data_IF_752372989236
#
_entry.id   IF_752372989236
#
_cell.length_a   1.000
_cell.length_b   1.000
_cell.length_c   1.000
_cell.angle_alpha   90.00
_cell.angle_beta   90.00
_cell.angle_gamma   90.00
#
_symmetry.space_group_name_H-M   'P 1'
#
loop_
_entity.id
_entity.type
_entity.pdbx_description
1 polymer ?
#
# COMPACT_ATOMS: atom_id res chain seq x y z
N UNK A 1 -38.69 -124.06 20.78
CA UNK A 1 -37.60 -123.72 20.45
C UNK A 1 -37.98 -122.55 19.65
N UNK A 2 -38.88 -121.97 18.59
CA UNK A 2 -39.49 -121.18 17.38
C UNK A 2 -39.67 -119.91 18.20
N UNK A 3 -40.59 -119.59 19.59
CA UNK A 3 -40.59 -118.28 19.92
C UNK A 3 -39.57 -117.40 20.45
N UNK A 4 -38.47 -117.93 21.14
CA UNK A 4 -37.65 -117.07 20.56
C UNK A 4 -36.73 -117.10 19.99
N UNK A 5 -36.80 -117.56 18.69
CA UNK A 5 -35.84 -117.59 17.64
C UNK A 5 -36.53 -115.76 16.66
N UNK A 6 -37.88 -115.93 16.96
CA UNK A 6 -38.85 -115.25 16.31
C UNK A 6 -38.71 -113.55 16.85
N UNK A 7 -38.89 -113.83 18.57
CA UNK A 7 -38.67 -112.59 19.16
C UNK A 7 -37.30 -112.30 19.13
N UNK A 8 -36.06 -112.98 19.06
CA UNK A 8 -34.50 -112.63 18.88
C UNK A 8 -34.80 -111.95 17.28
N UNK A 9 -35.37 -112.31 16.21
CA UNK A 9 -35.63 -111.92 14.45
C UNK A 9 -36.38 -110.44 14.57
N UNK A 10 -37.29 -110.74 15.87
CA UNK A 10 -38.07 -109.17 15.42
C UNK A 10 -36.84 -108.16 16.20
N UNK A 11 -36.43 -108.68 17.23
CA UNK A 11 -35.50 -107.49 18.11
C UNK A 11 -34.80 -107.03 17.05
N UNK A 12 -33.97 -107.74 16.62
CA UNK A 12 -32.98 -107.48 15.22
C UNK A 12 -33.40 -106.57 14.64
N UNK A 13 -34.50 -106.96 14.32
CA UNK A 13 -34.88 -106.09 12.70
C UNK A 13 -35.21 -104.67 13.53
N UNK A 14 -35.55 -104.22 14.33
CA UNK A 14 -36.02 -103.63 15.20
C UNK A 14 -34.56 -102.50 16.00
N UNK A 15 -33.87 -103.19 16.03
CA UNK A 15 -32.19 -102.78 15.94
C UNK A 15 -31.82 -102.24 14.50
N UNK A 16 -31.74 -103.13 13.73
CA UNK A 16 -31.30 -102.45 12.37
C UNK A 16 -32.08 -101.61 12.16
N UNK A 17 -33.29 -101.00 12.28
CA UNK A 17 -34.09 -99.87 12.12
C UNK A 17 -33.22 -98.78 12.73
N UNK A 18 -33.46 -99.16 14.20
CA UNK A 18 -33.12 -97.59 14.87
C UNK A 18 -31.63 -97.83 15.28
N UNK A 19 -30.84 -98.67 14.18
CA UNK A 19 -29.52 -97.90 13.67
C UNK A 19 -29.61 -97.24 12.70
N UNK A 20 -30.37 -97.39 11.34
CA UNK A 20 -30.42 -96.66 10.38
C UNK A 20 -31.15 -95.76 10.58
N UNK A 21 -32.44 -95.39 11.65
CA UNK A 21 -33.08 -94.29 11.70
C UNK A 21 -31.98 -93.48 12.80
N UNK A 22 -30.71 -93.31 13.71
CA UNK A 22 -29.96 -93.19 14.38
C UNK A 22 -28.62 -93.10 13.55
N UNK A 23 -28.60 -93.36 12.38
CA UNK A 23 -27.54 -93.11 11.19
C UNK A 23 -28.07 -91.77 10.62
N UNK A 24 -29.09 -92.07 10.18
CA UNK A 24 -30.01 -90.97 9.47
C UNK A 24 -29.80 -89.63 10.25
N UNK A 25 -30.11 -89.80 11.48
CA UNK A 25 -30.07 -88.22 12.42
C UNK A 25 -28.75 -87.97 12.26
N UNK A 26 -27.73 -88.59 13.38
CA UNK A 26 -26.26 -88.36 12.80
C UNK A 26 -26.11 -87.71 11.28
N UNK A 27 -26.14 -87.99 10.65
CA UNK A 27 -25.74 -87.79 9.05
C UNK A 27 -26.40 -86.18 9.09
N UNK A 28 -27.69 -86.25 9.30
CA UNK A 28 -28.55 -84.49 9.57
C UNK A 28 -27.99 -84.04 10.53
N UNK A 29 -27.44 -84.21 11.33
CA UNK A 29 -26.98 -83.34 12.93
C UNK A 29 -25.13 -82.77 11.69
N UNK A 30 -24.51 -83.71 11.50
CA UNK A 30 -23.30 -83.68 10.58
C UNK A 30 -23.18 -82.68 9.84
N UNK A 31 -24.19 -82.92 8.94
CA UNK A 31 -24.46 -81.57 7.84
C UNK A 31 -24.75 -80.27 8.41
N UNK A 32 -25.56 -80.30 9.68
CA UNK A 32 -26.11 -78.80 10.05
C UNK A 32 -24.90 -78.51 10.63
N UNK A 33 -24.16 -79.36 11.45
CA UNK A 33 -23.36 -78.70 12.52
C UNK A 33 -21.76 -78.19 11.25
N UNK A 34 -21.73 -78.82 9.98
CA UNK A 34 -21.17 -78.46 9.13
C UNK A 34 -20.84 -77.06 8.32
N UNK A 35 -22.93 -76.81 7.97
CA UNK A 35 -22.92 -75.90 7.14
C UNK A 35 -23.07 -74.70 8.58
N UNK A 36 -23.38 -74.86 9.62
CA UNK A 36 -22.97 -73.83 10.74
C UNK A 36 -21.73 -73.53 11.26
N UNK A 37 -21.07 -74.43 11.13
CA UNK A 37 -19.39 -74.15 10.99
C UNK A 37 -18.89 -72.92 9.69
N UNK A 38 -19.36 -73.34 8.97
CA UNK A 38 -18.95 -72.53 7.44
C UNK A 38 -19.39 -71.31 7.74
N UNK A 39 -20.92 -70.85 8.20
CA UNK A 39 -21.36 -69.49 8.26
C UNK A 39 -20.93 -69.05 9.66
N UNK A 40 -20.48 -69.47 10.49
CA UNK A 40 -19.66 -68.79 11.83
C UNK A 40 -17.97 -68.39 11.47
N UNK A 41 -17.39 -69.47 10.49
CA UNK A 41 -16.18 -68.76 9.81
C UNK A 41 -16.62 -67.34 9.04
N UNK A 42 -17.29 -67.35 8.14
CA UNK A 42 -17.61 -66.32 7.65
C UNK A 42 -17.77 -65.08 8.34
N UNK A 43 -18.60 -65.22 9.79
CA UNK A 43 -18.69 -63.68 10.75
C UNK A 43 -17.33 -63.74 10.90
N UNK A 44 -16.64 -64.74 11.53
CA UNK A 44 -15.50 -64.08 11.97
C UNK A 44 -14.07 -63.70 11.25
N UNK A 45 -13.99 -63.83 9.46
CA UNK A 45 -13.65 -62.94 8.65
C UNK A 45 -13.55 -62.35 8.26
N UNK A 46 -15.15 -61.52 8.53
CA UNK A 46 -15.59 -60.27 8.31
C UNK A 46 -15.52 -59.67 9.49
N UNK A 47 -15.26 -60.31 11.30
CA UNK A 47 -14.96 -59.42 12.16
C UNK A 47 -13.75 -58.93 12.15
N UNK A 48 -12.19 -59.94 11.76
CA UNK A 48 -11.33 -59.70 11.75
C UNK A 48 -10.57 -58.85 10.56
N UNK A 49 -11.71 -58.74 9.57
CA UNK A 49 -11.82 -57.50 8.43
C UNK A 49 -11.98 -56.47 8.93
N UNK A 50 -12.96 -56.31 9.78
CA UNK A 50 -13.36 -55.10 10.52
C UNK A 50 -12.60 -54.47 11.56
N UNK A 51 -11.80 -55.25 12.17
CA UNK A 51 -10.80 -55.08 12.98
C UNK A 51 -9.34 -54.72 12.34
N UNK A 52 -9.11 -54.75 11.27
CA UNK A 52 -8.07 -54.72 10.57
C UNK A 52 -8.39 -53.09 9.54
N UNK A 53 -9.79 -53.02 9.32
CA UNK A 53 -9.64 -51.82 8.90
C UNK A 53 -9.85 -50.71 9.84
N UNK A 54 -10.46 -50.82 11.24
CA UNK A 54 -10.38 -50.36 12.51
C UNK A 54 -8.56 -50.32 13.30
N UNK A 55 -7.85 -50.55 12.33
CA UNK A 55 -6.48 -50.48 12.75
C UNK A 55 -6.20 -51.02 14.24
N UNK A 56 -7.41 -52.17 15.25
CA UNK A 56 -7.08 -52.82 16.17
C UNK A 56 -6.38 -54.44 15.85
N UNK A 57 -6.14 -54.93 14.76
CA UNK A 57 -5.30 -55.76 14.56
C UNK A 57 -3.87 -55.14 13.85
N UNK A 58 -2.98 -55.90 13.93
CA UNK A 58 -2.73 -57.00 15.06
C UNK A 58 -3.13 -56.54 16.66
N UNK A 59 -2.50 -55.67 16.79
CA UNK A 59 -2.50 -55.01 18.43
C UNK A 59 -3.54 -53.84 18.31
N UNK A 60 -4.36 -53.69 19.40
CA UNK A 60 -4.89 -52.56 19.69
C UNK A 60 -3.91 -50.90 20.21
N UNK A 61 -4.55 -50.19 19.57
CA UNK A 61 -3.82 -48.86 20.12
C UNK A 61 -3.74 -48.46 21.10
N UNK A 62 -3.06 -47.49 21.63
CA UNK A 62 -2.88 -47.18 23.40
C UNK A 62 -4.48 -46.87 23.68
N UNK A 63 -4.99 -47.06 24.88
CA UNK A 63 -4.64 -47.50 25.60
C UNK A 63 -4.66 -49.20 26.03
N UNK A 64 -5.55 -50.33 25.23
CA UNK A 64 -5.92 -51.30 24.74
C UNK A 64 -4.80 -52.21 24.31
N UNK A 65 -3.80 -51.80 24.09
CA UNK A 65 -2.66 -52.54 23.87
C UNK A 65 -2.41 -54.30 24.53
N UNK A 66 -2.99 -54.05 25.85
CA UNK A 66 -2.61 -55.85 26.30
C UNK A 66 -3.75 -56.83 25.74
N UNK A 67 -5.03 -56.06 25.02
CA UNK A 67 -6.20 -56.80 25.14
C UNK A 67 -6.24 -57.34 23.03
N UNK A 68 -5.52 -58.81 23.24
CA UNK A 68 -6.44 -59.05 22.04
C UNK A 68 -7.42 -59.61 21.36
N UNK A 69 -8.04 -58.83 20.97
CA UNK A 69 -9.13 -58.93 20.28
C UNK A 69 -9.66 -60.14 19.11
N UNK A 70 -8.11 -61.07 19.12
CA UNK A 70 -8.35 -62.31 18.19
C UNK A 70 -9.57 -63.18 18.84
N UNK A 71 -10.36 -64.03 17.54
CA UNK A 71 -11.03 -64.68 18.00
C UNK A 71 -10.71 -66.22 17.07
N UNK A 72 -10.90 -67.28 16.92
CA UNK A 72 -10.73 -68.39 15.99
C UNK A 72 -11.70 -69.61 16.80
N UNK A 73 -12.46 -69.94 15.27
CA UNK A 73 -13.24 -71.30 15.92
C UNK A 73 -12.34 -72.60 15.46
N UNK A 74 -12.67 -73.24 16.58
CA UNK A 74 -12.12 -74.65 16.69
C UNK A 74 -13.23 -75.40 16.32
N UNK A 75 -13.09 -75.94 15.11
CA UNK A 75 -14.87 -76.95 14.63
C UNK A 75 -14.32 -78.18 15.00
N UNK A 76 -13.52 -78.76 15.12
CA UNK A 76 -12.78 -80.01 15.99
C UNK A 76 -13.12 -80.36 17.49
N UNK A 77 -13.08 -79.34 18.22
CA UNK A 77 -13.31 -79.81 19.66
C UNK A 77 -15.02 -79.80 20.05
N UNK A 78 -14.81 -81.08 20.88
CA UNK A 78 -16.15 -82.22 21.08
C UNK A 78 -16.71 -81.30 22.61
N UNK A 79 -16.26 -80.44 22.66
CA UNK A 79 -16.97 -79.55 24.19
C UNK A 79 -17.26 -78.15 23.58
N UNK A 80 -18.83 -77.34 23.55
CA UNK A 80 -19.35 -76.49 22.90
C UNK A 80 -18.79 -75.23 23.71
N UNK A 81 -18.08 -75.33 24.73
CA UNK A 81 -17.66 -74.13 25.23
C UNK A 81 -16.17 -74.01 24.43
N UNK A 82 -15.13 -74.63 24.00
CA UNK A 82 -14.16 -74.86 23.40
C UNK A 82 -13.95 -74.64 21.93
N UNK A 83 -15.11 -74.11 21.13
CA UNK A 83 -15.13 -74.53 19.73
C UNK A 83 -15.05 -72.67 19.02
N UNK A 84 -14.80 -71.49 20.59
CA UNK A 84 -13.96 -70.69 20.34
C UNK A 84 -12.65 -69.93 21.02
N UNK A 85 -12.02 -69.85 20.25
CA UNK A 85 -10.62 -69.99 21.12
C UNK A 85 -10.42 -68.20 20.95
N UNK A 86 -10.29 -67.40 22.46
CA UNK A 86 -9.87 -66.02 22.42
C UNK A 86 -10.66 -65.84 23.63
N UNK A 87 -10.44 -63.88 23.92
CA UNK A 87 -11.22 -63.58 25.17
C UNK A 87 -12.80 -63.41 24.71
N UNK A 88 -13.15 -63.48 26.32
CA UNK A 88 -14.88 -63.83 26.02
C UNK A 88 -15.74 -62.52 25.91
N UNK A 89 -16.07 -62.84 25.03
CA UNK A 89 -16.74 -61.97 23.91
C UNK A 89 -18.10 -60.72 24.39
N UNK A 90 -18.41 -61.63 25.46
CA UNK A 90 -19.42 -60.42 26.59
C UNK A 90 -18.73 -59.73 27.29
N UNK A 91 -18.10 -60.28 28.22
CA UNK A 91 -16.81 -59.24 29.75
C UNK A 91 -15.66 -58.51 29.01
N UNK A 92 -15.10 -58.90 27.82
CA UNK A 92 -13.81 -58.29 27.49
C UNK A 92 -13.92 -57.49 26.07
N UNK A 93 -14.36 -58.18 24.93
CA UNK A 93 -14.27 -58.02 23.85
C UNK A 93 -15.14 -57.07 23.20
N UNK A 94 -16.33 -57.09 23.54
CA UNK A 94 -17.86 -56.38 23.21
C UNK A 94 -17.74 -54.45 24.22
N UNK A 95 -17.04 -55.14 25.62
CA UNK A 95 -17.11 -54.00 26.70
C UNK A 95 -15.27 -53.04 26.01
N UNK A 96 -14.46 -53.63 25.43
CA UNK A 96 -13.40 -53.01 24.78
C UNK A 96 -13.42 -52.12 23.62
N UNK A 97 -14.42 -53.10 22.55
CA UNK A 97 -14.86 -52.04 20.88
C UNK A 97 -16.18 -50.59 21.99
N UNK A 98 -16.44 -51.21 22.40
CA UNK A 98 -17.66 -50.22 23.02
C UNK A 98 -17.08 -48.76 23.85
N UNK A 99 -15.58 -48.93 24.20
CA UNK A 99 -14.94 -48.13 24.87
C UNK A 99 -13.81 -47.33 23.58
N UNK A 100 -13.37 -48.11 23.00
CA UNK A 100 -12.74 -47.47 21.44
C UNK A 100 -13.85 -46.52 21.00
N UNK A 101 -14.82 -47.40 20.34
CA UNK A 101 -15.89 -46.34 19.56
C UNK A 101 -15.94 -44.75 20.72
N UNK A 102 -16.29 -45.36 22.16
CA UNK A 102 -16.84 -43.62 22.06
C UNK A 102 -15.76 -43.16 22.35
N UNK A 103 -14.25 -43.22 22.68
CA UNK A 103 -12.85 -42.61 22.95
C UNK A 103 -13.04 -41.87 20.90
N UNK A 104 -13.03 -42.87 20.05
CA UNK A 104 -13.32 -41.90 18.80
C UNK A 104 -14.38 -41.27 18.32
N UNK A 105 -15.57 -41.79 19.24
CA UNK A 105 -16.00 -40.45 18.99
C UNK A 105 -16.01 -39.27 19.40
N UNK A 106 -15.05 -38.91 21.02
CA UNK A 106 -14.87 -37.99 21.77
C UNK A 106 -13.27 -37.27 21.45
N UNK A 107 -12.81 -37.93 19.83
CA UNK A 107 -11.84 -37.92 19.52
C UNK A 107 -12.06 -36.64 18.38
N UNK A 108 -13.20 -37.50 17.49
CA UNK A 108 -14.14 -36.62 16.32
C UNK A 108 -14.37 -35.61 16.54
N UNK A 109 -15.42 -35.11 17.70
CA UNK A 109 -15.83 -34.20 18.25
C UNK A 109 -14.86 -33.13 18.56
N UNK A 110 -13.87 -33.76 19.37
CA UNK A 110 -12.48 -32.72 19.71
C UNK A 110 -11.93 -31.87 18.21
N UNK A 111 -11.57 -33.22 17.11
CA UNK A 111 -11.05 -32.26 16.01
C UNK A 111 -12.05 -32.15 15.18
N UNK A 112 -13.51 -31.82 15.07
CA UNK A 112 -14.46 -30.70 14.72
C UNK A 112 -14.50 -29.28 15.39
N UNK A 113 -14.39 -29.42 16.86
CA UNK A 113 -14.35 -28.36 17.69
C UNK A 113 -13.31 -27.74 17.08
N UNK A 114 -11.77 -28.30 16.99
CA UNK A 114 -10.84 -27.47 17.15
C UNK A 114 -10.50 -27.06 15.03
N UNK A 115 -11.24 -27.69 14.31
CA UNK A 115 -11.57 -27.22 13.01
C UNK A 115 -12.36 -26.03 12.84
N UNK A 116 -13.51 -26.44 13.32
CA UNK A 116 -14.63 -24.95 13.69
C UNK A 116 -13.81 -23.60 13.98
N UNK A 117 -13.28 -23.89 15.32
CA UNK A 117 -11.74 -22.45 15.22
C UNK A 117 -11.27 -22.23 14.37
N UNK A 118 -10.24 -23.10 13.97
CA UNK A 118 -9.49 -22.93 12.86
C UNK A 118 -9.80 -22.07 11.68
N UNK A 119 -11.42 -22.45 11.41
CA UNK A 119 -12.14 -22.10 10.15
C UNK A 119 -12.54 -19.75 10.52
N UNK A 120 -12.87 -20.30 11.99
CA UNK A 120 -13.23 -19.10 12.43
C UNK A 120 -12.04 -18.00 12.00
N UNK A 121 -11.31 -18.24 12.64
CA UNK A 121 -9.60 -17.55 12.96
C UNK A 121 -9.65 -17.23 11.68
N UNK A 122 -9.22 -18.39 9.93
CA UNK A 122 -8.71 -17.93 9.10
C UNK A 122 -9.70 -16.96 8.25
N UNK A 123 -11.14 -16.96 8.83
CA UNK A 123 -12.50 -16.49 7.78
C UNK A 123 -12.23 -14.98 9.01
N UNK A 124 -11.77 -14.81 9.89
CA UNK A 124 -11.33 -13.37 10.74
C UNK A 124 -10.40 -12.75 9.95
N UNK A 125 -9.15 -13.38 10.05
CA UNK A 125 -7.77 -13.37 9.52
C UNK A 125 -8.33 -12.73 7.90
N UNK A 126 -8.84 -13.20 7.19
CA UNK A 126 -9.14 -13.00 5.82
C UNK A 126 -9.75 -11.45 5.75
N UNK A 127 -10.80 -11.36 6.45
CA UNK A 127 -11.23 -10.10 6.77
C UNK A 127 -10.36 -9.15 7.37
N UNK A 128 -9.55 -9.63 7.96
CA UNK A 128 -8.68 -8.54 8.34
C UNK A 128 -7.53 -7.90 7.14
N UNK A 129 -7.29 -8.80 6.63
CA UNK A 129 -6.72 -8.88 5.26
C UNK A 129 -7.47 -8.41 4.08
N UNK A 130 -8.60 -8.44 4.12
CA UNK A 130 -9.32 -7.52 3.03
C UNK A 130 -9.73 -5.60 3.59
N UNK A 131 -9.57 -5.55 4.84
CA UNK A 131 -9.81 -4.30 5.34
C UNK A 131 -8.80 -3.71 5.18
N UNK A 132 -7.52 -3.80 4.89
CA UNK A 132 -5.91 -3.19 4.97
C UNK A 132 -5.80 -3.10 3.86
N UNK A 133 -6.13 -4.53 2.98
CA UNK A 133 -5.97 -3.97 1.34
C UNK A 133 -6.89 -3.01 0.83
N UNK A 134 -7.95 -2.87 1.23
CA UNK A 134 -8.66 -1.39 0.92
C UNK A 134 -8.24 -0.26 1.64
N UNK A 135 -7.93 0.13 2.81
CA UNK A 135 -6.92 0.41 3.55
C UNK A 135 -5.37 0.98 2.89
N UNK A 136 -5.20 0.43 2.04
CA UNK A 136 -3.76 0.15 1.61
C UNK A 136 -4.16 1.23 0.17
N UNK A 137 -5.22 0.21 -0.86
CA UNK A 137 -5.65 1.02 -1.91
C UNK A 137 -6.06 2.58 -1.60
N UNK A 138 -6.44 2.94 -0.82
CA UNK A 138 -6.92 4.18 -0.27
C UNK A 138 -5.53 5.41 0.06
N UNK A 139 -4.96 4.81 0.13
CA UNK A 139 -3.41 5.40 1.07
C UNK A 139 -3.05 5.38 -0.20
N UNK A 140 -2.81 4.80 -1.33
CA UNK A 140 -1.52 4.56 -2.72
C UNK A 140 -2.58 5.94 -3.20
N UNK A 141 -3.67 6.22 -3.32
CA UNK A 141 -4.38 7.10 -4.08
C UNK A 141 -4.06 8.46 -3.82
N UNK A 142 -4.06 8.74 -2.00
CA UNK A 142 -4.02 9.96 -1.01
C UNK A 142 -2.57 10.15 -1.85
N UNK A 143 -1.37 9.10 -1.89
CA UNK A 143 0.00 9.30 -2.36
C UNK A 143 0.40 9.93 -3.75
N UNK A 144 -0.73 9.24 -4.58
CA UNK A 144 -0.30 9.63 -6.13
C UNK A 144 -1.15 10.95 -6.32
N UNK A 145 -2.36 11.26 -5.78
CA UNK A 145 -2.98 12.48 -5.47
C UNK A 145 -1.81 13.62 -5.37
N UNK A 146 -1.35 13.47 -4.28
CA UNK A 146 -0.02 14.42 -3.43
C UNK A 146 1.23 14.67 -4.22
N UNK A 147 1.85 13.30 -4.95
CA UNK A 147 2.37 13.74 -5.78
C UNK A 147 2.18 14.68 -7.39
N UNK A 148 1.03 14.17 -7.63
CA UNK A 148 0.51 15.19 -8.58
C UNK A 148 1.06 16.80 -8.38
N UNK A 149 0.15 17.04 -6.99
CA UNK A 149 -0.48 18.43 -6.88
C UNK A 149 1.24 18.82 -6.39
N UNK A 150 2.27 17.85 -5.75
CA UNK A 150 3.59 18.46 -5.55
C UNK A 150 4.41 18.95 -6.74
N UNK A 151 4.12 18.27 -8.26
CA UNK A 151 4.68 18.13 -9.53
C UNK A 151 4.01 19.48 -9.80
N UNK A 152 3.22 19.72 -9.56
CA UNK A 152 1.87 20.98 -10.10
C UNK A 152 2.30 22.36 -9.76
N UNK A 153 3.23 21.75 -8.30
CA UNK A 153 3.29 23.68 -7.29
C UNK A 153 4.70 23.84 -7.60
N UNK A 154 5.58 22.62 -7.94
CA UNK A 154 7.53 22.76 -8.13
C UNK A 154 7.05 23.54 -9.84
N UNK A 155 6.07 23.13 -10.76
CA UNK A 155 6.24 23.40 -12.37
C UNK A 155 5.95 25.08 -12.35
N UNK A 156 4.66 24.89 -11.36
CA UNK A 156 4.26 26.60 -11.21
C UNK A 156 5.41 27.60 -10.78
N UNK A 157 5.81 26.87 -9.37
CA UNK A 157 6.94 27.72 -8.89
C UNK A 157 8.02 28.00 -9.80
N UNK A 158 8.60 27.02 -11.05
CA UNK A 158 9.38 27.38 -11.62
C UNK A 158 9.33 27.97 -12.71
N UNK A 159 7.83 28.24 -13.05
CA UNK A 159 7.66 29.56 -14.26
C UNK A 159 7.69 30.48 -13.42
N UNK A 160 6.75 30.87 -12.75
CA UNK A 160 6.99 31.82 -11.73
C UNK A 160 8.52 32.56 -11.17
N UNK A 161 9.55 31.84 -10.54
CA UNK A 161 10.80 31.86 -10.94
C UNK A 161 11.51 32.34 -12.09
N UNK A 162 10.73 32.10 -13.35
CA UNK A 162 11.51 32.01 -14.95
C UNK A 162 10.85 33.78 -15.00
N UNK A 163 9.61 34.49 -15.06
CA UNK A 163 9.07 35.18 -15.41
C UNK A 163 9.69 36.31 -14.52
N UNK A 164 9.86 35.69 -13.01
CA UNK A 164 9.97 37.31 -12.37
C UNK A 164 11.66 37.08 -12.31
N UNK A 165 12.20 36.47 -13.10
CA UNK A 165 13.77 36.33 -13.36
C UNK A 165 13.78 37.23 -14.80
N UNK A 166 12.95 37.12 -15.64
CA UNK A 166 12.96 37.89 -16.74
C UNK A 166 12.56 39.20 -16.69
N UNK A 167 11.71 39.53 -15.58
CA UNK A 167 11.24 40.93 -15.55
C UNK A 167 12.24 41.96 -14.62
N UNK A 168 13.12 41.03 -13.85
CA UNK A 168 14.26 41.55 -13.11
C UNK A 168 15.11 42.49 -14.10
N UNK A 169 15.10 40.99 -15.10
CA UNK A 169 16.77 41.47 -15.95
C UNK A 169 15.66 42.59 -16.76
N UNK A 170 14.85 42.75 -17.40
CA UNK A 170 14.12 44.06 -17.72
C UNK A 170 14.20 45.36 -16.91
N UNK A 171 13.93 44.95 -15.99
CA UNK A 171 13.91 46.52 -15.09
C UNK A 171 15.49 47.10 -15.18
N UNK A 172 16.07 45.54 -14.77
CA UNK A 172 17.96 46.46 -14.24
C UNK A 172 18.38 46.97 -15.90
N UNK A 173 17.45 46.55 -16.78
CA UNK A 173 18.15 47.15 -18.35
C UNK A 173 17.03 48.50 -18.71
N UNK A 174 16.41 48.75 -17.99
CA UNK A 174 14.88 49.94 -18.04
C UNK A 174 15.77 51.19 -16.91
N UNK A 175 16.41 50.72 -15.61
CA UNK A 175 17.34 51.05 -14.84
C UNK A 175 18.28 51.82 -15.16
N UNK A 176 19.62 50.98 -16.22
CA UNK A 176 20.41 51.32 -16.53
C UNK A 176 20.45 52.50 -17.46
N UNK A 177 19.33 52.01 -18.89
CA UNK A 177 19.17 53.45 -19.61
C UNK A 177 18.82 54.79 -18.84
N UNK A 178 17.93 54.43 -18.24
CA UNK A 178 17.13 55.60 -17.57
C UNK A 178 18.29 56.69 -16.57
N UNK A 179 19.33 55.87 -16.01
CA UNK A 179 20.52 55.92 -15.50
C UNK A 179 21.67 56.64 -16.55
N UNK A 180 21.56 56.37 -17.48
CA UNK A 180 22.35 56.64 -18.86
C UNK A 180 21.78 58.47 -19.28
N UNK A 181 20.37 58.14 -19.58
CA UNK A 181 19.59 59.30 -19.93
C UNK A 181 19.88 60.50 -18.80
N UNK A 182 19.33 60.08 -17.55
CA UNK A 182 19.50 61.14 -16.61
C UNK A 182 20.95 62.00 -16.34
N UNK A 183 22.25 61.19 -16.95
CA UNK A 183 23.75 61.56 -16.70
C UNK A 183 23.58 62.69 -18.15
N UNK A 184 23.12 62.00 -19.04
CA UNK A 184 23.48 62.61 -20.52
C UNK A 184 22.59 64.33 -20.65
N UNK A 185 21.63 64.00 -19.96
CA UNK A 185 20.86 65.12 -19.73
C UNK A 185 21.16 66.11 -18.40
N UNK A 186 21.71 65.78 -17.63
CA UNK A 186 22.49 66.77 -16.68
C UNK A 186 23.65 67.14 -17.31
N UNK A 187 24.39 66.46 -18.11
CA UNK A 187 25.74 67.17 -18.68
C UNK A 187 25.09 68.04 -19.86
N UNK A 188 24.45 67.76 -20.73
CA UNK A 188 23.80 68.77 -21.59
C UNK A 188 23.05 69.96 -21.22
N UNK A 189 22.63 69.96 -19.79
CA UNK A 189 22.07 70.82 -19.71
C UNK A 189 23.12 71.73 -18.80
N UNK A 190 24.23 70.98 -18.00
CA UNK A 190 25.40 71.60 -17.12
C UNK A 190 26.00 72.58 -18.85
N UNK A 191 26.34 72.13 -19.65
CA UNK A 191 27.13 72.51 -20.76
C UNK A 191 26.36 73.67 -21.51
N UNK A 192 24.90 73.90 -21.39
CA UNK A 192 24.21 74.87 -22.10
C UNK A 192 24.50 75.60 -21.17
N UNK A 193 24.09 75.92 -19.42
CA UNK A 193 24.32 76.64 -18.63
C UNK A 193 25.85 77.22 -19.08
N UNK A 194 26.57 76.83 -18.61
CA UNK A 194 28.02 77.42 -18.69
C UNK A 194 28.11 78.79 -20.79
N UNK A 195 28.13 77.55 -21.09
CA UNK A 195 27.94 79.08 -22.64
C UNK A 195 27.35 79.78 -22.58
N UNK A 196 25.71 79.86 -21.90
CA UNK A 196 24.79 81.08 -21.64
C UNK A 196 25.37 82.03 -20.62
N UNK A 197 26.68 81.19 -19.24
CA UNK A 197 27.22 82.14 -18.82
C UNK A 197 28.37 82.91 -19.01
N UNK A 198 28.97 82.67 -20.40
CA UNK A 198 30.36 82.88 -20.83
C UNK A 198 29.27 84.31 -21.75
N UNK A 199 28.53 83.58 -22.45
CA UNK A 199 27.51 84.62 -23.48
C UNK A 199 27.14 85.97 -22.81
N UNK A 200 26.71 85.56 -21.15
CA UNK A 200 26.34 86.87 -20.51
C UNK A 200 27.23 87.35 -19.89
N UNK A 201 28.68 87.05 -19.68
CA UNK A 201 30.02 87.84 -18.94
C UNK A 201 30.69 88.58 -20.14
N UNK A 202 30.05 88.14 -21.83
CA UNK A 202 30.68 89.25 -23.04
C UNK A 202 29.86 90.33 -23.10
N UNK A 203 29.09 89.38 -23.06
CA UNK A 203 27.65 91.05 -23.24
C UNK A 203 27.73 91.76 -22.27
N UNK A 204 27.91 91.48 -20.90
CA UNK A 204 28.26 92.53 -19.82
C UNK A 204 29.58 93.58 -20.52
N UNK A 205 30.37 92.96 -20.85
CA UNK A 205 31.52 93.47 -20.99
C UNK A 205 31.58 94.34 -22.62
N UNK A 206 31.26 93.89 -23.62
CA UNK A 206 30.61 94.70 -24.88
C UNK A 206 30.24 95.73 -24.43
N UNK A 207 28.80 95.92 -23.16
CA UNK A 207 27.74 96.57 -22.83
C UNK A 207 28.61 98.10 -22.11
N UNK A 208 30.25 97.12 -21.58
CA UNK A 208 30.78 98.18 -20.36
C UNK A 208 31.70 98.83 -21.42
N UNK A 209 32.47 98.49 -22.29
CA UNK A 209 32.99 99.05 -23.45
C UNK A 209 32.40 99.77 -24.37
N UNK A 210 31.23 99.85 -24.40
CA UNK A 210 30.03 100.35 -25.26
C UNK A 210 29.74 101.87 -24.60
N UNK A 211 29.56 101.72 -23.35
CA UNK A 211 29.69 102.85 -22.28
C UNK A 211 30.83 103.81 -22.05
N UNK A 212 31.38 102.83 -22.16
CA UNK A 212 32.62 104.01 -21.71
C UNK A 212 33.24 104.90 -23.22
N UNK A 213 32.81 103.71 -24.42
CA UNK A 213 33.05 104.21 -26.10
C UNK A 213 32.10 105.62 -25.83
N UNK A 214 31.05 105.33 -25.70
CA UNK A 214 29.89 106.72 -25.83
C UNK A 214 30.42 107.42 -24.67
N UNK A 215 30.67 107.40 -23.26
CA UNK A 215 31.01 108.73 -22.36
C UNK A 215 32.75 109.21 -23.17
N UNK A 216 32.91 108.52 -23.70
CA UNK A 216 34.20 109.44 -24.30
C UNK A 216 33.91 110.20 -25.42
N UNK A 217 33.17 110.07 -26.19
CA UNK A 217 32.46 110.08 -26.99
C UNK A 217 31.56 111.95 -27.08
N UNK A 218 31.05 111.43 -26.14
CA UNK A 218 30.22 112.50 -25.13
C UNK A 218 31.12 113.28 -24.96
N UNK A 219 32.44 113.14 -23.63
CA UNK A 219 33.42 114.23 -23.62
C UNK A 219 34.14 114.61 -24.80
N UNK A 220 33.97 114.24 -25.77
CA UNK A 220 34.87 114.38 -26.63
C UNK A 220 33.86 116.02 -27.62
N UNK A 221 32.32 115.57 -28.10
CA UNK A 221 31.72 116.19 -28.51
C UNK A 221 31.28 117.31 -27.88
N UNK A 222 31.75 117.66 -25.97
CA UNK A 222 31.57 118.48 -25.17
C UNK A 222 32.48 119.55 -25.21
N UNK A 223 33.81 118.79 -25.57
CA UNK A 223 34.88 119.47 -25.82
C UNK A 223 34.70 120.20 -26.66
N UNK A 224 34.63 119.56 -27.70
CA UNK A 224 34.67 120.48 -28.86
C UNK A 224 33.13 121.68 -29.45
N UNK A 225 32.21 121.35 -28.04
CA UNK A 225 30.86 122.21 -28.19
C UNK A 225 31.11 123.44 -26.89
N UNK A 226 32.20 122.82 -26.84
CA UNK A 226 32.60 124.06 -25.55
C UNK A 226 33.56 125.26 -26.44
N UNK A 227 34.70 124.60 -27.08
CA UNK A 227 36.25 124.93 -28.22
C UNK A 227 35.28 126.30 -29.00
N UNK A 228 33.81 125.35 -29.96
CA UNK A 228 32.89 126.25 -30.76
C UNK A 228 32.47 127.41 -30.08
N UNK A 229 32.14 127.31 -28.73
CA UNK A 229 31.44 128.32 -27.72
C UNK A 229 32.11 129.26 -27.51
N UNK A 230 33.63 129.61 -27.67
CA UNK A 230 34.67 130.01 -26.74
C UNK A 230 35.46 130.59 -28.25
N UNK A 231 35.21 129.90 -29.14
CA UNK A 231 35.42 130.78 -30.37
C UNK A 231 34.09 131.72 -30.90
N UNK A 232 33.12 131.35 -30.89
CA UNK A 232 31.96 131.92 -31.06
C UNK A 232 31.71 133.71 -30.24
N UNK A 233 31.50 133.43 -29.02
CA UNK A 233 32.06 134.28 -27.61
C UNK A 233 33.27 135.34 -28.16
N UNK A 234 34.29 134.55 -28.49
CA UNK A 234 35.13 135.75 -28.62
C UNK A 234 35.07 136.09 -30.15
N UNK A 235 34.56 135.85 -30.99
CA UNK A 235 34.24 136.80 -32.79
C UNK A 235 32.91 137.54 -32.24
N UNK A 236 31.98 137.37 -31.22
CA UNK A 236 31.27 138.22 -30.59
C UNK A 236 31.16 139.49 -30.15
N UNK A 237 32.42 139.20 -29.07
CA UNK A 237 33.36 140.18 -28.36
C UNK A 237 34.19 140.91 -29.35
N UNK A 238 34.53 140.68 -30.63
CA UNK A 238 35.42 141.39 -31.23
C UNK A 238 34.61 142.28 -31.79
N UNK A 239 33.13 141.61 -32.39
CA UNK A 239 32.35 142.25 -33.32
C UNK A 239 31.67 143.42 -32.36
N UNK A 240 31.54 142.81 -30.98
CA UNK A 240 31.08 144.18 -29.99
C UNK A 240 32.19 144.84 -30.05
N UNK A 241 33.16 145.05 -29.87
CA UNK A 241 34.42 146.15 -29.31
C UNK A 241 34.29 146.93 -30.93
N UNK A 242 34.61 146.15 -32.47
CA UNK A 242 33.87 147.04 -32.70
C UNK A 242 32.82 147.97 -33.12
N UNK A 243 31.89 147.51 -32.77
CA UNK A 243 30.36 148.26 -32.83
C UNK A 243 30.19 149.52 -32.04
N UNK A 244 31.26 149.15 -30.68
CA UNK A 244 31.27 149.92 -29.57
C UNK A 244 32.63 151.31 -29.84
N UNK A 245 33.31 151.06 -30.56
CA UNK A 245 34.37 151.71 -30.95
C UNK A 245 34.08 152.99 -32.53
N UNK A 246 32.85 152.88 -32.59
CA UNK A 246 31.85 153.92 -33.53
C UNK A 246 31.41 155.04 -32.55
#
# INVERSE_FOLDING_TARGET
>A
MNTDREMLSRNLEDLKQKIAETHKTVMTLEIQVTNRAAAVEGVLDMYVSLLSSLGLFPTPPEPWQDVDLTLELNSASPNPQQLLLGLDIRKVVKPTLSSVAEAKRLERASVESESVKVNNDLDQFTTECKNLDYELCELDKKVTNLNEQADDLRDAAQQEAQVSSAEGSRLERELAHARTAAIANGLGVKSQLQALQFSYKEQVEKVSRLKEDTVRAILKNSQEIAMFKQEVSRHLQELRDFAEAE
#
